data_IF_467956182310
#
_entry.id   IF_467956182310
#
_cell.length_a   1.000
_cell.length_b   1.000
_cell.length_c   1.000
_cell.angle_alpha   90.00
_cell.angle_beta   90.00
_cell.angle_gamma   90.00
#
_symmetry.space_group_name_H-M   'P 1'
#
loop_
_entity.id
_entity.type
_entity.pdbx_description
1 polymer ?
#
# COMPACT_ATOMS: atom_id res chain seq x y z
N UNK A 1 -0.80 -3.84 53.05
CA UNK A 1 -0.72 -4.44 51.65
C UNK A 1 0.73 -4.27 50.75
N UNK A 2 1.70 -5.31 50.73
CA UNK A 2 2.40 -4.85 49.74
C UNK A 2 2.01 -4.72 48.51
N UNK A 3 3.30 -4.02 47.76
CA UNK A 3 3.22 -3.43 46.28
C UNK A 3 3.40 -5.08 45.31
N UNK A 4 3.23 -6.11 45.82
CA UNK A 4 2.95 -7.06 45.32
C UNK A 4 2.11 -7.84 44.94
N UNK A 5 0.99 -7.76 46.20
CA UNK A 5 -0.53 -7.26 45.94
C UNK A 5 -1.63 -7.16 45.06
N UNK A 6 -0.89 -5.55 45.00
CA UNK A 6 -1.67 -4.19 44.35
C UNK A 6 -1.42 -4.64 42.66
N UNK A 7 0.20 -5.19 42.38
CA UNK A 7 0.48 -5.84 40.59
C UNK A 7 -0.36 -7.50 40.38
N UNK A 8 -0.79 -7.95 41.35
CA UNK A 8 -1.52 -9.07 41.18
C UNK A 8 -2.82 -9.02 40.61
N UNK A 9 -3.33 -7.70 41.22
CA UNK A 9 -4.96 -7.61 41.05
C UNK A 9 -5.41 -6.73 39.17
N UNK A 10 -4.40 -6.61 38.97
CA UNK A 10 -4.46 -5.61 37.66
C UNK A 10 -4.36 -6.61 36.17
N UNK A 11 -4.24 -7.93 36.15
CA UNK A 11 -4.41 -8.97 35.31
C UNK A 11 -5.51 -8.86 34.87
N UNK A 12 -5.74 -8.16 33.93
CA UNK A 12 -6.97 -8.18 32.66
C UNK A 12 -6.40 -9.19 31.68
N UNK A 13 -7.68 -10.05 31.21
CA UNK A 13 -7.01 -11.00 30.37
C UNK A 13 -6.66 -10.83 29.08
N UNK A 14 -5.11 -10.82 28.63
CA UNK A 14 -4.78 -10.57 27.35
C UNK A 14 -6.11 -10.59 26.15
N UNK A 15 -5.76 -9.55 25.53
CA UNK A 15 -7.25 -9.47 24.01
C UNK A 15 -6.60 -10.91 23.27
N UNK A 16 -7.81 -11.43 22.58
CA UNK A 16 -7.36 -12.38 21.97
C UNK A 16 -6.47 -11.41 20.35
N UNK A 17 -6.07 -12.40 19.64
CA UNK A 17 -5.47 -12.30 18.46
C UNK A 17 -5.67 -11.25 17.81
N UNK A 18 -7.22 -11.41 17.15
CA UNK A 18 -7.85 -10.21 16.77
C UNK A 18 -8.13 -8.91 17.51
N UNK A 19 -8.10 -9.00 18.49
CA UNK A 19 -8.72 -7.76 19.66
C UNK A 19 -7.71 -6.89 19.26
N UNK A 20 -6.60 -7.38 20.09
CA UNK A 20 -5.35 -6.70 20.12
C UNK A 20 -5.07 -6.19 18.57
N UNK A 21 -4.95 -6.31 17.51
CA UNK A 21 -5.09 -5.80 16.34
C UNK A 21 -6.16 -4.57 15.99
N UNK A 22 -7.12 -4.97 16.41
CA UNK A 22 -8.24 -3.61 16.40
C UNK A 22 -8.32 -2.67 16.79
N UNK A 23 -7.42 -2.74 18.88
CA UNK A 23 -7.34 -1.85 19.39
C UNK A 23 -5.94 -0.92 18.44
N UNK A 24 -4.91 -1.49 17.58
CA UNK A 24 -3.90 -0.75 17.15
C UNK A 24 -4.84 0.11 15.99
N UNK A 25 -5.46 -0.88 15.38
CA UNK A 25 -6.51 -0.14 14.54
C UNK A 25 -7.52 1.13 14.80
N UNK A 26 -7.94 0.90 15.84
CA UNK A 26 -8.74 1.90 16.78
C UNK A 26 -7.83 3.32 17.20
N UNK A 27 -6.67 2.82 17.84
CA UNK A 27 -5.63 4.07 18.04
C UNK A 27 -5.31 4.99 16.63
N UNK A 28 -4.92 4.55 15.65
CA UNK A 28 -4.59 4.83 14.26
C UNK A 28 -5.70 5.60 13.71
N UNK A 29 -6.99 5.26 13.93
CA UNK A 29 -8.20 6.07 13.53
C UNK A 29 -8.66 7.08 14.40
N UNK A 30 -8.23 7.26 15.63
CA UNK A 30 -8.78 8.29 16.51
C UNK A 30 -7.23 8.79 16.59
N UNK A 31 -6.40 9.14 16.19
CA UNK A 31 -5.55 10.23 15.49
C UNK A 31 -5.65 10.75 14.38
N UNK A 32 -5.78 9.24 13.02
CA UNK A 32 -6.57 9.98 11.91
C UNK A 32 -7.47 11.04 11.56
N UNK A 33 -8.74 10.99 12.74
CA UNK A 33 -10.34 11.72 12.94
C UNK A 33 -9.76 13.10 13.28
N UNK A 34 -8.77 13.42 13.86
CA UNK A 34 -8.19 14.28 14.51
C UNK A 34 -7.33 14.85 13.45
N UNK A 35 -6.71 14.65 12.62
CA UNK A 35 -5.61 15.01 11.37
C UNK A 35 -5.76 15.32 10.07
N UNK A 36 -6.92 14.60 9.67
CA UNK A 36 -7.62 13.87 8.58
C UNK A 36 -8.06 15.00 7.49
N UNK A 37 -7.82 16.22 7.74
CA UNK A 37 -7.72 16.97 6.43
C UNK A 37 -6.22 17.51 5.89
N UNK A 38 -5.32 17.29 6.81
CA UNK A 38 -4.03 16.96 6.03
C UNK A 38 -4.09 16.05 4.85
N UNK A 39 -4.56 14.43 5.58
CA UNK A 39 -4.17 13.37 5.13
C UNK A 39 -4.79 13.41 3.58
N UNK A 40 -6.51 14.19 3.63
CA UNK A 40 -7.00 14.05 2.74
C UNK A 40 -6.59 14.53 1.74
N UNK A 41 -6.29 16.19 1.74
CA UNK A 41 -6.02 16.66 0.49
C UNK A 41 -4.61 16.43 -0.01
N UNK A 42 -3.63 15.63 0.84
CA UNK A 42 -2.57 14.94 -0.06
C UNK A 42 -2.77 13.49 -0.62
N UNK A 43 -3.83 12.89 -0.18
CA UNK A 43 -4.58 11.66 -0.80
C UNK A 43 -5.72 11.96 -1.81
N UNK A 44 -6.11 13.01 -2.16
CA UNK A 44 -6.76 13.61 -3.51
C UNK A 44 -5.96 14.34 -4.40
N UNK A 45 -4.97 15.29 -3.86
CA UNK A 45 -4.14 16.15 -4.68
C UNK A 45 -3.15 15.79 -6.04
N UNK A 46 -2.77 14.25 -5.30
CA UNK A 46 -1.31 13.43 -5.80
C UNK A 46 -1.97 12.82 -7.12
N UNK A 47 -3.37 11.94 -6.93
CA UNK A 47 -3.61 10.80 -8.16
C UNK A 47 -4.38 11.88 -8.78
N UNK A 48 -5.25 13.12 -8.45
CA UNK A 48 -5.52 14.31 -9.10
C UNK A 48 -4.82 14.32 -10.12
N UNK A 49 -2.99 15.12 -10.18
CA UNK A 49 -2.49 15.88 -10.68
C UNK A 49 -1.54 14.56 -11.45
N UNK A 50 -1.51 13.49 -11.42
CA UNK A 50 -0.93 12.29 -12.30
C UNK A 50 -2.36 12.01 -13.30
N UNK A 51 -3.45 12.01 -12.90
CA UNK A 51 -4.85 11.93 -14.23
C UNK A 51 -4.36 12.84 -14.90
N UNK A 52 -4.65 14.31 -14.67
CA UNK A 52 -4.65 16.01 -15.35
C UNK A 52 -2.97 15.41 -16.01
N UNK A 53 -1.92 15.13 -15.49
CA UNK A 53 -0.76 15.44 -16.60
C UNK A 53 -0.43 14.62 -17.21
N UNK A 54 -0.69 12.72 -16.85
CA UNK A 54 -0.53 11.57 -17.70
C UNK A 54 -1.86 11.59 -18.38
N UNK A 55 -3.01 11.46 -17.89
CA UNK A 55 -4.37 11.12 -18.45
C UNK A 55 -5.11 12.03 -19.37
N UNK A 56 -4.90 13.32 -19.10
CA UNK A 56 -5.42 14.04 -19.71
C UNK A 56 -4.18 15.09 -21.14
N UNK A 57 -3.21 15.29 -20.38
CA UNK A 57 -2.19 16.07 -21.09
C UNK A 57 -1.38 15.08 -22.04
N UNK A 58 -0.82 13.90 -21.68
CA UNK A 58 0.20 12.85 -22.26
C UNK A 58 -1.30 12.10 -23.38
N UNK A 59 -2.35 11.90 -22.50
CA UNK A 59 -3.66 11.21 -23.03
C UNK A 59 -3.61 11.84 -24.60
N UNK A 60 -4.12 13.56 -24.33
CA UNK A 60 -4.49 13.82 -25.77
C UNK A 60 -2.83 14.36 -26.94
N UNK A 61 -1.77 13.82 -26.71
CA UNK A 61 -0.66 14.03 -27.55
C UNK A 61 -0.50 12.81 -27.91
N UNK A 62 -0.82 11.28 -27.04
CA UNK A 62 -0.90 9.83 -27.54
C UNK A 62 -1.70 9.52 -28.73
N UNK A 63 -2.87 9.91 -28.31
CA UNK A 63 -4.81 9.59 -29.05
C UNK A 63 -4.05 10.34 -30.03
N UNK A 64 -3.51 11.47 -30.74
CA UNK A 64 -3.27 11.63 -32.08
C UNK A 64 -2.14 11.05 -32.84
N UNK A 65 -0.98 10.32 -32.04
CA UNK A 65 0.04 9.85 -32.98
C UNK A 65 -0.74 8.04 -33.22
N UNK A 66 -1.91 8.01 -33.60
CA UNK A 66 -2.20 6.43 -34.18
C UNK A 66 -1.36 5.11 -33.16
N UNK A 67 0.01 5.37 -32.34
CA UNK A 67 0.39 4.28 -31.78
C UNK A 67 -0.59 3.40 -30.43
N UNK A 68 -1.27 4.43 -29.93
CA UNK A 68 -1.31 3.92 -28.49
C UNK A 68 -2.67 2.92 -28.46
N UNK A 69 -3.86 3.54 -29.66
CA UNK A 69 -4.60 2.34 -29.86
C UNK A 69 -4.43 0.63 -29.69
N UNK A 70 -3.04 0.83 -30.56
CA UNK A 70 -2.32 -0.46 -30.74
C UNK A 70 -1.71 -1.10 -29.09
N UNK A 71 -1.54 -0.35 -28.11
CA UNK A 71 -0.45 -0.34 -27.00
C UNK A 71 -1.67 -0.51 -25.64
N UNK A 72 -2.68 0.19 -25.76
CA UNK A 72 -4.13 -0.15 -25.23
C UNK A 72 -5.22 -0.86 -25.33
N UNK A 73 -4.68 -1.63 -26.80
CA UNK A 73 -5.98 -2.70 -26.51
C UNK A 73 -6.96 -1.94 -27.05
N UNK A 74 -7.10 -0.56 -27.60
CA UNK A 74 -8.08 -0.03 -28.30
C UNK A 74 -9.04 1.03 -27.55
N UNK A 75 -8.82 1.07 -25.96
CA UNK A 75 -9.38 1.96 -24.88
C UNK A 75 -8.62 3.25 -24.79
N UNK A 76 -8.83 4.10 -24.61
CA UNK A 76 -8.40 6.01 -24.42
C UNK A 76 -7.46 5.33 -23.59
N UNK A 77 -6.47 6.56 -23.36
CA UNK A 77 -5.33 6.72 -22.42
C UNK A 77 -5.96 6.25 -20.82
N UNK A 78 -6.36 7.70 -20.68
CA UNK A 78 -6.80 7.54 -19.28
C UNK A 78 -7.71 6.44 -18.83
N UNK A 79 -8.44 5.46 -19.63
CA UNK A 79 -9.34 4.52 -18.93
C UNK A 79 -8.32 3.50 -18.94
N UNK A 80 -7.53 3.17 -19.60
CA UNK A 80 -5.79 1.89 -19.58
C UNK A 80 -5.39 2.55 -18.69
N UNK A 81 -4.66 3.65 -18.37
CA UNK A 81 -4.14 4.26 -17.19
C UNK A 81 -4.29 4.28 -15.74
N UNK A 82 -5.79 4.53 -15.55
CA UNK A 82 -6.47 4.87 -14.03
C UNK A 82 -6.47 3.91 -12.92
N UNK A 83 -6.83 2.53 -13.66
CA UNK A 83 -6.66 1.70 -13.00
C UNK A 83 -5.09 0.86 -12.05
N UNK A 84 -3.98 1.16 -13.26
CA UNK A 84 -2.73 1.23 -12.46
C UNK A 84 -2.22 2.26 -11.88
N UNK A 85 -2.82 3.73 -11.93
CA UNK A 85 -2.55 4.75 -11.17
C UNK A 85 -3.19 4.27 -9.63
N UNK A 86 -4.44 3.74 -9.53
CA UNK A 86 -5.05 3.29 -8.40
C UNK A 86 -3.79 2.43 -8.02
N UNK A 87 -3.45 1.73 -8.17
CA UNK A 87 -2.29 0.45 -8.07
C UNK A 87 -1.21 1.43 -7.11
N UNK A 88 -0.12 2.43 -7.82
CA UNK A 88 0.59 3.04 -7.83
C UNK A 88 0.34 4.00 -6.48
N UNK A 89 -1.03 4.50 -6.19
CA UNK A 89 -1.58 5.54 -5.43
C UNK A 89 -1.17 4.37 -3.98
N UNK A 90 -1.36 3.17 -4.36
CA UNK A 90 -1.73 2.42 -2.86
C UNK A 90 -0.65 2.12 -2.38
N UNK A 91 0.41 1.63 -3.77
CA UNK A 91 2.16 1.25 -3.23
C UNK A 91 2.69 2.67 -2.53
N UNK A 92 2.46 3.95 -2.86
CA UNK A 92 3.29 4.93 -2.47
C UNK A 92 2.46 5.19 -0.90
N UNK A 93 1.50 5.32 -0.90
CA UNK A 93 0.56 5.69 0.35
C UNK A 93 1.48 4.45 1.51
N UNK A 94 1.15 2.94 0.97
CA UNK A 94 1.77 2.00 1.82
C UNK A 94 3.33 2.41 1.93
N UNK A 95 4.02 2.97 1.13
CA UNK A 95 5.42 2.92 1.44
C UNK A 95 5.91 3.83 2.73
N UNK A 96 5.24 5.23 2.11
CA UNK A 96 5.15 6.35 3.34
C UNK A 96 4.40 5.82 4.52
N UNK A 97 3.39 5.64 4.54
CA UNK A 97 3.09 4.79 6.22
C UNK A 97 3.36 4.22 6.88
N UNK A 98 4.37 3.08 5.82
CA UNK A 98 5.13 2.20 7.27
C UNK A 98 6.27 2.85 6.83
N UNK A 99 7.09 3.59 6.52
CA UNK A 99 8.27 4.38 6.55
C UNK A 99 8.62 5.25 7.68
N UNK A 100 8.51 5.95 7.71
CA UNK A 100 8.91 7.40 8.90
C UNK A 100 8.30 7.17 9.79
N UNK A 101 6.87 6.88 9.71
CA UNK A 101 5.86 6.67 11.07
C UNK A 101 5.65 5.54 11.93
N UNK A 102 6.73 4.37 11.41
CA UNK A 102 6.88 3.33 11.78
C UNK A 102 8.35 3.29 12.64
N UNK A 103 8.96 4.07 12.44
CA UNK A 103 10.20 4.60 12.95
C UNK A 103 10.18 5.47 14.38
N UNK A 104 9.22 6.45 13.33
CA UNK A 104 8.71 7.46 15.07
C UNK A 104 8.28 6.64 15.83
N UNK A 105 7.04 5.44 15.54
CA UNK A 105 6.21 4.87 16.44
C UNK A 105 7.62 4.32 17.53
N UNK A 106 8.73 3.84 17.33
CA UNK A 106 10.00 3.46 18.23
C UNK A 106 10.91 4.58 18.77
N UNK A 107 11.09 4.92 17.75
CA UNK A 107 12.37 6.47 18.67
C UNK A 107 11.98 7.41 19.56
N UNK A 108 10.84 8.41 18.27
CA UNK A 108 10.52 9.73 19.14
C UNK A 108 8.79 9.72 19.53
N UNK A 109 8.15 9.01 19.25
CA UNK A 109 6.87 9.09 19.88
C UNK A 109 6.85 8.15 20.79
N UNK A 110 7.94 6.70 20.81
CA UNK A 110 7.81 5.84 21.65
C UNK A 110 6.33 4.86 22.28
N UNK A 111 5.38 5.49 21.18
CA UNK A 111 3.88 4.91 21.41
C UNK A 111 3.96 3.41 21.51
N UNK A 112 4.57 2.70 20.24
CA UNK A 112 4.85 1.13 20.46
C UNK A 112 4.84 0.60 21.61
N UNK A 113 5.84 0.80 22.96
CA UNK A 113 6.58 0.93 23.98
C UNK A 113 5.08 0.90 24.86
N UNK A 114 4.66 2.20 24.54
CA UNK A 114 3.15 1.85 25.37
C UNK A 114 2.66 1.52 25.02
N UNK A 115 2.32 1.18 24.04
CA UNK A 115 1.19 -0.11 23.65
C UNK A 115 1.61 -1.38 24.43
N UNK A 116 2.59 -1.88 24.53
CA UNK A 116 3.29 -3.22 24.52
C UNK A 116 3.90 -2.86 25.84
N UNK A 117 3.86 -1.97 26.90
CA UNK A 117 3.26 -2.09 27.95
C UNK A 117 2.22 -2.51 28.57
N UNK A 118 1.40 -2.33 28.02
CA UNK A 118 -0.22 -2.94 27.98
C UNK A 118 -0.76 -4.37 27.84
N UNK A 119 -1.69 -4.47 27.45
CA UNK A 119 -1.77 -5.94 27.20
C UNK A 119 -1.64 -6.43 25.72
N UNK A 120 -1.21 -5.45 24.99
CA UNK A 120 -0.97 -5.92 23.57
C UNK A 120 0.19 -5.95 23.07
N UNK A 121 0.79 -7.61 22.53
CA UNK A 121 1.75 -7.82 22.02
C UNK A 121 2.60 -7.07 20.88
N UNK A 122 3.92 -7.51 20.63
CA UNK A 122 4.79 -6.45 19.74
C UNK A 122 3.98 -7.38 17.88
N UNK A 123 3.69 -8.43 18.00
CA UNK A 123 3.53 -8.97 16.84
C UNK A 123 1.61 -8.33 16.36
N UNK A 124 1.10 -7.94 17.60
CA UNK A 124 -0.16 -7.45 17.26
C UNK A 124 -0.35 -6.27 16.86
N UNK A 125 0.54 -5.42 17.63
CA UNK A 125 0.73 -3.53 17.04
C UNK A 125 1.70 -3.62 15.47
N UNK A 126 2.62 -4.60 15.07
CA UNK A 126 3.06 -4.82 13.56
C UNK A 126 1.77 -5.17 12.46
N UNK A 127 0.77 -5.89 13.29
CA UNK A 127 0.08 -6.33 12.40
C UNK A 127 -1.36 -5.47 11.88
N UNK A 128 -2.06 -4.82 13.09
CA UNK A 128 -2.78 -3.36 13.59
C UNK A 128 -2.48 -2.25 12.53
N UNK A 129 -0.95 -2.19 12.64
CA UNK A 129 -0.46 -1.44 11.48
C UNK A 129 -0.50 -1.67 10.56
N UNK A 130 -0.30 -2.82 9.62
CA UNK A 130 -0.42 -3.01 8.06
C UNK A 130 -2.08 -3.15 7.61
N UNK A 131 -3.02 -3.76 8.66
CA UNK A 131 -4.62 -3.68 8.75
C UNK A 131 -4.79 -2.28 8.77
N UNK A 132 -4.29 -1.31 9.25
CA UNK A 132 -4.75 0.45 9.28
C UNK A 132 -4.13 1.19 7.89
N UNK A 133 -2.91 0.79 7.00
CA UNK A 133 -2.42 0.79 6.19
C UNK A 133 -3.48 0.47 4.78
N UNK A 134 -3.80 -0.32 5.51
CA UNK A 134 -4.91 -1.30 4.11
C UNK A 134 -6.40 -0.68 4.20
N UNK A 135 -6.52 -0.31 5.46
CA UNK A 135 -8.14 0.32 5.83
C UNK A 135 -7.69 1.75 5.18
N UNK A 136 -6.47 2.46 5.52
CA UNK A 136 -6.11 4.03 4.97
C UNK A 136 -6.26 3.84 3.02
N UNK A 137 -5.46 2.84 2.97
CA UNK A 137 -5.35 2.74 1.17
C UNK A 137 -6.92 2.69 0.45
N UNK A 138 -7.19 1.63 0.93
CA UNK A 138 -8.69 1.25 1.04
C UNK A 138 -9.70 2.92 0.84
N UNK A 139 -10.16 3.64 1.93
CA UNK A 139 -10.28 4.87 1.72
C UNK A 139 -10.05 6.19 0.90
N UNK A 140 -8.59 5.88 0.62
CA UNK A 140 -7.64 7.05 -0.24
C UNK A 140 -8.24 6.55 -1.83
N UNK A 141 -8.51 5.04 -2.02
CA UNK A 141 -8.76 4.85 -3.25
C UNK A 141 -10.24 4.66 -3.81
N UNK A 142 -11.10 5.01 -2.71
CA UNK A 142 -12.20 5.07 -2.89
C UNK A 142 -12.95 6.50 -3.36
N UNK A 143 -11.76 7.36 -3.03
CA UNK A 143 -12.08 8.70 -3.46
C UNK A 143 -11.18 8.36 -4.83
N UNK A 144 -10.24 8.22 -5.33
CA UNK A 144 -9.75 8.03 -6.64
C UNK A 144 -10.24 7.44 -7.31
N UNK A 145 -11.30 6.31 -7.17
CA UNK A 145 -12.33 5.92 -7.71
C UNK A 145 -13.67 6.81 -8.24
N UNK A 146 -13.82 7.82 -7.16
CA UNK A 146 -14.83 9.37 -7.52
C UNK A 146 -14.01 9.88 -8.18
N UNK A 147 -13.21 10.36 -8.39
CA UNK A 147 -12.17 11.46 -8.88
C UNK A 147 -12.36 10.81 -10.66
N UNK A 148 -11.81 9.31 -10.79
CA UNK A 148 -11.40 9.00 -12.25
C UNK A 148 -13.00 8.85 -12.64
N UNK A 149 -14.12 8.88 -11.92
CA UNK A 149 -15.25 8.67 -12.63
C UNK A 149 -16.06 10.04 -13.12
N UNK A 150 -15.83 11.32 -12.40
CA UNK A 150 -15.80 12.39 -12.68
C UNK A 150 -14.94 12.81 -14.33
N UNK A 151 -13.40 12.40 -14.51
CA UNK A 151 -13.09 12.39 -15.67
C UNK A 151 -13.12 11.42 -16.52
N UNK A 152 -14.57 10.38 -16.35
CA UNK A 152 -14.98 9.73 -17.24
C UNK A 152 -13.94 8.75 -17.35
N UNK A 153 -12.85 8.16 -16.95
CA UNK A 153 -11.63 7.03 -16.80
C UNK A 153 -12.71 5.73 -16.64
N UNK A 154 -13.83 5.49 -16.54
CA UNK A 154 -14.64 4.18 -15.72
C UNK A 154 -14.82 3.50 -17.02
N UNK A 155 -14.09 2.30 -17.45
CA UNK A 155 -14.85 1.50 -18.14
C UNK A 155 -15.75 0.51 -17.84
N UNK A 156 -15.76 -0.15 -16.43
CA UNK A 156 -16.66 -1.31 -16.05
C UNK A 156 -16.82 -1.12 -14.61
N UNK A 157 -17.62 -2.04 -14.02
CA UNK A 157 -17.92 -2.24 -12.37
C UNK A 157 -16.69 -3.34 -11.59
N UNK A 158 -15.87 -3.51 -12.62
CA UNK A 158 -14.93 -4.23 -12.44
C UNK A 158 -13.47 -3.38 -11.59
N UNK A 159 -13.95 -1.95 -11.85
CA UNK A 159 -12.99 -0.84 -10.94
C UNK A 159 -13.22 -1.03 -9.73
N UNK A 160 -13.91 -2.08 -8.94
CA UNK A 160 -14.39 -2.17 -7.68
C UNK A 160 -13.17 -3.45 -6.88
N UNK A 161 -13.30 -4.26 -8.21
CA UNK A 161 -12.18 -5.40 -8.05
C UNK A 161 -10.40 -4.67 -7.60
N UNK A 162 -10.49 -3.65 -9.11
CA UNK A 162 -9.37 -2.82 -9.00
C UNK A 162 -8.88 -2.29 -7.69
N UNK A 163 -9.79 -1.91 -6.78
CA UNK A 163 -9.83 -1.60 -5.64
C UNK A 163 -9.22 -2.64 -4.78
N UNK A 164 -9.55 -3.65 -4.75
CA UNK A 164 -9.31 -5.20 -3.82
C UNK A 164 -8.04 -5.10 -4.20
N UNK A 165 -7.33 -5.14 -5.74
CA UNK A 165 -6.32 -5.58 -6.20
C UNK A 165 -4.95 -4.43 -5.23
N UNK A 166 -5.47 -3.29 -5.94
CA UNK A 166 -4.33 -2.09 -5.18
C UNK A 166 -4.41 -1.68 -3.83
N UNK A 167 -5.51 -2.20 -2.93
CA UNK A 167 -4.93 -2.47 -1.47
C UNK A 167 -4.50 -3.50 -1.03
N UNK A 168 -4.88 -4.74 -1.72
CA UNK A 168 -3.81 -6.09 -1.32
C UNK A 168 -2.31 -5.65 -1.63
N UNK A 169 -1.94 -5.26 -3.14
CA UNK A 169 -0.67 -4.74 -2.87
C UNK A 169 0.23 -3.09 -2.42
N UNK A 170 -0.80 -2.60 -1.75
CA UNK A 170 -0.64 -1.50 -0.99
C UNK A 170 0.05 -2.41 0.19
N UNK A 171 -1.21 -3.29 0.84
CA UNK A 171 -0.90 -4.09 1.93
C UNK A 171 0.18 -5.09 1.71
N UNK A 172 0.65 -5.32 0.65
CA UNK A 172 1.97 -6.48 0.98
C UNK A 172 3.13 -5.61 0.48
N UNK A 173 2.88 -4.26 0.22
CA UNK A 173 4.18 -3.47 0.42
C UNK A 173 4.22 -2.73 1.55
N UNK A 174 3.50 -2.46 2.28
CA UNK A 174 3.14 -1.95 3.94
C UNK A 174 3.60 -3.14 4.67
N UNK A 175 3.93 -4.25 4.67
CA UNK A 175 3.73 -5.55 5.35
C UNK A 175 5.48 -5.40 5.61
N UNK A 176 6.31 -5.17 3.75
CA UNK A 176 7.55 -5.37 3.50
C UNK A 176 8.01 -4.39 4.41
N UNK A 177 7.79 -2.90 4.08
CA UNK A 177 8.22 -1.54 4.07
C UNK A 177 8.38 -1.36 6.00
N UNK A 178 7.11 -2.45 6.64
CA UNK A 178 6.96 -2.45 8.03
C UNK A 178 8.35 -3.11 8.88
N UNK A 179 8.45 -4.27 8.19
CA UNK A 179 9.34 -5.20 8.39
C UNK A 179 10.72 -4.41 8.38
N UNK A 180 11.20 -3.51 6.96
CA UNK A 180 12.18 -2.82 7.07
C UNK A 180 12.55 -1.92 8.10
N UNK A 181 11.38 -1.18 8.24
CA UNK A 181 11.79 -0.26 9.21
C UNK A 181 11.58 -0.54 10.78
N UNK A 182 11.59 -1.62 10.74
CA UNK A 182 11.52 -2.40 12.37
C UNK A 182 13.25 -2.50 12.84
N UNK A 183 13.84 -2.78 11.33
CA UNK A 183 15.52 -2.88 11.67
C UNK A 183 16.46 -1.78 11.77
N UNK A 184 15.68 -0.48 11.61
CA UNK A 184 16.77 0.63 11.49
C UNK A 184 16.61 1.16 12.45
N UNK A 185 17.43 1.39 13.05
CA UNK A 185 17.92 2.20 14.37
C UNK A 185 18.19 4.06 14.78
N UNK A 186 18.39 4.16 13.24
CA UNK A 186 18.81 6.00 12.44
C UNK A 186 17.61 6.16 11.59
N UNK A 187 17.64 7.47 11.41
CA UNK A 187 16.60 8.07 10.25
C UNK A 187 17.64 8.07 8.93
N UNK A 188 19.02 7.60 8.84
CA UNK A 188 19.52 7.96 8.19
C UNK A 188 19.59 8.56 6.60
N UNK A 189 20.19 7.53 5.67
CA UNK A 189 19.79 7.64 3.71
C UNK A 189 18.96 6.08 3.65
N UNK A 190 18.42 4.96 4.48
CA UNK A 190 17.86 4.07 4.23
C UNK A 190 16.64 4.29 3.51
N UNK A 191 16.14 5.08 4.18
CA UNK A 191 14.35 5.38 3.65
C UNK A 191 14.44 6.13 2.54
N UNK A 192 15.64 7.25 2.04
CA UNK A 192 15.60 8.03 0.96
C UNK A 192 16.25 6.86 -0.40
N UNK A 193 17.25 5.58 0.20
CA UNK A 193 17.55 4.75 -0.33
C UNK A 193 16.11 3.72 -1.31
N UNK A 194 15.62 3.48 -0.08
CA UNK A 194 13.89 2.88 -0.24
C UNK A 194 13.61 3.59 -0.96
N UNK A 195 12.70 4.68 -1.14
CA UNK A 195 11.98 5.46 -1.84
C UNK A 195 12.97 5.67 -3.46
N UNK A 196 13.64 6.66 -3.63
CA UNK A 196 14.90 6.45 -4.83
C UNK A 196 15.52 5.45 -5.96
N UNK A 197 15.63 3.70 -5.06
CA UNK A 197 16.26 2.79 -5.45
C UNK A 197 15.04 1.43 -5.74
N UNK A 198 14.15 1.74 -5.19
CA UNK A 198 12.94 0.72 -5.31
C UNK A 198 11.69 1.11 -5.74
N UNK A 199 11.01 2.07 -4.56
CA UNK A 199 9.57 2.63 -5.37
C UNK A 199 9.72 3.53 -6.34
N UNK A 200 10.61 4.32 -6.61
CA UNK A 200 10.35 5.11 -7.72
C UNK A 200 10.65 4.48 -9.15
N UNK A 201 11.94 3.56 -9.08
CA UNK A 201 11.52 2.48 -10.42
C UNK A 201 10.59 1.56 -10.21
N UNK A 202 10.10 0.89 -9.29
CA UNK A 202 9.05 0.20 -9.28
C UNK A 202 7.75 1.18 -10.13
N UNK A 203 7.80 2.26 -9.46
CA UNK A 203 6.47 3.09 -10.21
C UNK A 203 6.73 3.17 -11.68
N UNK A 204 7.73 3.05 -11.98
CA UNK A 204 8.13 3.50 -13.30
C UNK A 204 8.36 2.35 -14.34
N UNK A 205 8.57 1.31 -13.84
CA UNK A 205 8.62 0.23 -14.77
C UNK A 205 7.73 -1.18 -14.03
N UNK A 206 7.09 -1.28 -14.01
CA UNK A 206 5.84 -1.99 -13.30
C UNK A 206 5.05 -1.80 -14.60
N UNK A 207 5.11 -1.43 -15.58
CA UNK A 207 3.80 -1.80 -16.85
C UNK A 207 3.03 -0.83 -16.22
N UNK A 208 3.04 0.62 -15.31
CA UNK A 208 1.98 1.87 -15.10
C UNK A 208 1.63 2.43 -16.39
N UNK A 209 3.00 3.06 -17.16
CA UNK A 209 2.49 4.26 -17.85
C UNK A 209 2.50 3.43 -19.59
N UNK A 210 3.23 2.21 -19.63
CA UNK A 210 3.01 1.47 -20.60
C UNK A 210 3.25 0.33 -20.70
N UNK A 211 3.45 -0.65 -21.63
CA UNK A 211 2.93 -2.45 -21.21
C UNK A 211 4.35 -2.83 -21.43
N UNK A 212 4.51 -3.61 -20.52
CA UNK A 212 6.38 -4.38 -19.91
C UNK A 212 6.77 -4.90 -21.64
N UNK A 213 6.03 -5.15 -22.44
CA UNK A 213 6.68 -5.97 -23.27
C UNK A 213 7.47 -4.47 -24.62
N UNK A 214 7.21 -3.30 -24.22
CA UNK A 214 8.10 -2.57 -25.23
C UNK A 214 8.98 -2.16 -23.67
N UNK A 215 9.51 -2.61 -23.19
CA UNK A 215 10.75 -2.09 -22.18
C UNK A 215 11.77 -3.31 -22.65
N UNK A 216 13.23 -2.91 -22.67
CA UNK A 216 14.34 -3.84 -23.41
C UNK A 216 14.29 -4.93 -22.49
N UNK A 217 14.49 -6.07 -22.81
CA UNK A 217 14.48 -7.43 -22.61
C UNK A 217 15.14 -7.62 -21.00
N UNK A 218 16.19 -6.67 -20.24
CA UNK A 218 16.81 -6.92 -19.43
C UNK A 218 16.47 -6.35 -18.53
N UNK A 219 15.17 -5.14 -18.67
CA UNK A 219 14.57 -4.61 -17.62
C UNK A 219 13.08 -5.55 -17.49
N UNK A 220 12.94 -6.31 -17.95
CA UNK A 220 11.29 -6.96 -18.17
C UNK A 220 11.52 -7.72 -16.37
N UNK A 221 12.16 -8.71 -16.38
CA UNK A 221 12.70 -9.37 -15.24
C UNK A 221 12.55 -8.73 -14.09
N UNK A 222 12.88 -7.27 -13.84
CA UNK A 222 12.45 -6.60 -12.49
C UNK A 222 11.43 -5.99 -12.75
N UNK A 223 10.83 -5.88 -13.33
CA UNK A 223 9.15 -5.75 -13.61
C UNK A 223 8.35 -7.21 -12.90
N UNK A 224 8.45 -7.99 -13.37
CA UNK A 224 8.42 -9.20 -12.89
C UNK A 224 8.04 -9.69 -11.60
N UNK A 225 9.44 -9.17 -11.06
CA UNK A 225 9.36 -8.96 -9.43
C UNK A 225 8.92 -8.10 -8.88
N UNK A 226 7.98 -7.05 -9.33
CA UNK A 226 7.87 -6.00 -8.53
C UNK A 226 6.20 -6.87 -8.31
N UNK A 227 5.85 -6.32 -7.05
CA UNK A 227 4.51 -6.34 -6.48
C UNK A 227 3.53 -5.73 -6.84
N UNK A 228 4.35 -4.27 -7.54
CA UNK A 228 2.95 -3.42 -8.35
C UNK A 228 2.92 -3.65 -9.77
N UNK A 229 3.67 -4.32 -10.47
CA UNK A 229 3.37 -5.17 -11.67
C UNK A 229 2.16 -5.84 -11.19
N UNK A 230 2.20 -7.18 -10.82
CA UNK A 230 1.25 -8.03 -10.31
C UNK A 230 0.09 -7.35 -9.89
N UNK A 231 -0.15 -6.19 -9.14
CA UNK A 231 -1.74 -5.48 -8.77
C UNK A 231 -1.70 -4.46 -10.03
N UNK A 232 -1.21 -4.36 -10.80
CA UNK A 232 -1.29 -3.44 -12.12
C UNK A 232 -1.91 -4.33 -12.69
N UNK A 233 -1.74 -5.67 -13.26
CA UNK A 233 -2.29 -6.51 -14.30
C UNK A 233 -3.66 -7.13 -13.13
N UNK A 234 -3.92 -7.14 -12.30
CA UNK A 234 -5.32 -7.85 -11.42
C UNK A 234 -5.81 -6.49 -12.15
N UNK A 235 -5.65 -5.31 -11.67
CA UNK A 235 -6.63 -4.22 -11.28
C UNK A 235 -6.95 -3.89 -12.80
N UNK A 236 -5.55 -3.79 -13.73
CA UNK A 236 -6.36 -3.41 -15.23
C UNK A 236 -7.20 -4.73 -15.84
N UNK A 237 -6.53 -5.83 -15.72
CA UNK A 237 -7.84 -6.74 -16.23
C UNK A 237 -9.43 -6.76 -15.43
N UNK A 238 -9.31 -6.41 -14.37
CA UNK A 238 -11.01 -5.80 -13.59
C UNK A 238 -11.78 -5.09 -14.43
N UNK A 239 -10.76 -3.75 -14.41
CA UNK A 239 -11.37 -2.82 -15.03
C UNK A 239 -11.95 -2.69 -16.44
N UNK A 240 -11.07 -2.79 -17.31
CA UNK A 240 -11.23 -3.51 -18.85
C UNK A 240 -11.68 -4.77 -19.37
N UNK A 241 -12.42 -5.38 -18.19
CA UNK A 241 -13.49 -6.49 -18.28
C UNK A 241 -12.64 -7.66 -19.56
N UNK A 242 -11.52 -7.87 -19.21
CA UNK A 242 -10.46 -8.84 -19.51
C UNK A 242 -9.58 -9.96 -18.88
N UNK A 243 -10.60 -10.19 -18.47
CA UNK A 243 -10.26 -11.70 -17.20
C UNK A 243 -9.45 -12.78 -17.85
N UNK A 244 -8.31 -13.44 -17.29
CA UNK A 244 -7.44 -14.45 -17.40
C UNK A 244 -7.47 -15.05 -16.31
N UNK A 245 -8.49 -15.90 -15.99
CA UNK A 245 -8.44 -16.37 -14.41
C UNK A 245 -7.68 -16.79 -13.71
N UNK A 246 -6.54 -17.83 -14.65
CA UNK A 246 -5.22 -18.22 -14.48
C UNK A 246 -3.96 -17.59 -13.93
N UNK A 247 -3.83 -16.39 -15.06
CA UNK A 247 -3.35 -15.37 -14.95
C UNK A 247 -3.47 -14.28 -13.20
N UNK A 248 -4.95 -14.13 -13.41
CA UNK A 248 -5.81 -13.02 -12.30
C UNK A 248 -4.97 -13.80 -10.76
N UNK A 249 -5.38 -15.32 -10.68
CA UNK A 249 -4.55 -16.20 -9.61
C UNK A 249 -3.33 -16.02 -9.27
N UNK A 250 -2.62 -16.32 -10.28
CA UNK A 250 -0.95 -16.49 -10.07
C UNK A 250 -0.64 -14.79 -9.75
N UNK A 251 -0.73 -14.17 -10.01
CA UNK A 251 -0.71 -12.57 -9.23
C UNK A 251 -0.89 -11.62 -8.17
N UNK A 252 -2.63 -12.53 -7.65
CA UNK A 252 -2.91 -12.58 -6.48
C UNK A 252 -2.57 -13.66 -5.28
N UNK A 253 -1.70 -14.87 -6.12
CA UNK A 253 -1.25 -15.95 -5.17
C UNK A 253 -0.17 -15.05 -5.02
N UNK A 254 1.05 -14.21 -5.80
CA UNK A 254 1.88 -13.64 -5.21
C UNK A 254 2.43 -12.52 -4.10
N UNK A 255 0.70 -11.80 -4.43
CA UNK A 255 0.92 -10.62 -3.64
C UNK A 255 0.56 -11.46 -1.83
N UNK A 256 -0.33 -12.31 -2.16
CA UNK A 256 -0.57 -12.72 -0.74
C UNK A 256 0.37 -13.31 0.02
N UNK A 257 1.05 -13.86 -0.94
CA UNK A 257 2.51 -14.58 -0.60
C UNK A 257 3.59 -13.68 -0.03
N UNK A 258 3.78 -12.68 -0.85
CA UNK A 258 4.24 -11.47 -0.28
C UNK A 258 3.89 -11.20 1.18
N UNK A 259 2.52 -10.66 1.06
CA UNK A 259 1.83 -9.86 2.14
C UNK A 259 1.91 -10.36 3.64
N UNK A 260 1.99 -12.06 3.30
CA UNK A 260 2.29 -13.02 4.44
C UNK A 260 3.75 -13.36 4.99
N UNK A 261 4.56 -13.08 3.89
CA UNK A 261 5.87 -13.39 4.20
C UNK A 261 6.34 -11.87 5.00
N UNK A 262 5.81 -10.54 4.57
CA UNK A 262 6.31 -9.38 4.90
C UNK A 262 5.56 -9.12 6.15
N UNK A 263 4.10 -9.56 6.71
CA UNK A 263 3.70 -9.47 8.33
C UNK A 263 4.18 -10.89 8.90
N UNK A 264 4.54 -11.40 8.24
CA UNK A 264 5.46 -12.48 9.31
C UNK A 264 7.12 -12.10 9.76
N UNK A 265 7.35 -11.13 8.91
CA UNK A 265 8.74 -10.54 9.48
C UNK A 265 8.62 -10.01 10.16
N UNK A 266 7.77 -8.59 10.17
CA UNK A 266 7.28 -7.60 10.97
C UNK A 266 7.04 -7.72 11.81
N UNK A 267 5.89 -8.96 12.17
CA UNK A 267 5.16 -9.59 13.87
C UNK A 267 6.93 -9.87 14.15
N UNK A 268 7.93 -10.74 13.99
CA UNK A 268 9.19 -11.30 14.10
C UNK A 268 9.76 -9.93 14.69
N UNK A 269 10.01 -8.88 14.02
CA UNK A 269 11.00 -7.79 14.20
C UNK A 269 10.65 -7.04 15.06
N UNK A 270 9.51 -6.76 15.26
CA UNK A 270 8.71 -5.75 16.43
C UNK A 270 8.85 -6.61 17.69
N UNK A 271 8.31 -8.12 17.44
CA UNK A 271 9.01 -8.54 18.77
C UNK A 271 10.40 -8.75 19.14
N UNK A 272 11.42 -8.87 18.51
CA UNK A 272 12.90 -8.79 18.91
C UNK A 272 13.12 -7.33 19.68
N UNK A 273 12.76 -6.35 18.83
CA UNK A 273 12.42 -5.06 19.17
C UNK A 273 12.29 -4.35 20.01
N UNK A 274 11.09 -4.77 20.83
CA UNK A 274 10.06 -4.38 21.70
C UNK A 274 10.17 -5.16 22.71
N UNK A 275 10.82 -6.35 22.80
CA UNK A 275 11.06 -7.32 24.37
C UNK A 275 12.58 -7.00 24.16
N UNK A 276 12.91 -7.09 25.68
CA UNK A 276 14.32 -7.09 25.96
C UNK A 276 15.13 -8.61 25.65
#
# INVERSE_FOLDING_TARGET
MSTAEVVARSTGRAPGAVRGVLLVVEHCWVWYRRNWRATAVSSILQPLLFLLAFGVGFGALVEGGGGVAAATGGVGYLVWLAPALLAVSAVQTAAFESSYPVLSGFKWQRHYHGMTAGPVSPAQVALGHIVWVALKTAGAGMIYIGVIAVFGGLASPGIVVSLLAAVLTGAAVAALVTAFSATLENEGTAFSVLFRFVVIPMTLFSGTFFPIDRLPGWVQPVAWVSPLWHGTEVARAAALDRWQPLAALGHTAYLLALLVLGAALAARLFTRRLQP
#
